data_IF_670083262220
#
_entry.id   IF_670083262220
#
_cell.length_a   1.000
_cell.length_b   1.000
_cell.length_c   1.000
_cell.angle_alpha   90.00
_cell.angle_beta   90.00
_cell.angle_gamma   90.00
#
_symmetry.space_group_name_H-M   'P 1'
#
loop_
_entity.id
_entity.type
_entity.pdbx_description
1 polymer ?
#
# COMPACT_ATOMS: atom_id res chain seq x y z
N UNK A 1 -48.15 -3.58 -58.08
CA UNK A 1 -48.72 -3.58 -56.28
C UNK A 1 -47.23 -4.79 -56.21
N UNK A 2 -46.35 -4.68 -55.98
CA UNK A 2 -45.32 -5.08 -54.57
C UNK A 2 -44.16 -4.25 -54.32
N UNK A 3 -43.81 -4.61 -53.48
CA UNK A 3 -43.01 -3.30 -52.24
C UNK A 3 -41.86 -4.02 -52.38
N UNK A 4 -40.78 -3.05 -52.55
CA UNK A 4 -39.25 -2.94 -52.07
C UNK A 4 -39.03 -3.17 -50.76
N UNK A 5 -38.62 -4.10 -50.18
CA UNK A 5 -38.37 -4.76 -48.64
C UNK A 5 -36.18 -4.40 -48.63
N UNK A 6 -36.68 -3.31 -48.19
CA UNK A 6 -35.34 -2.62 -47.63
C UNK A 6 -35.20 -3.33 -46.31
N UNK A 7 -33.94 -4.11 -46.54
CA UNK A 7 -33.05 -4.65 -45.14
C UNK A 7 -31.56 -3.91 -45.18
N UNK A 8 -31.81 -3.24 -44.40
CA UNK A 8 -30.59 -2.36 -43.18
C UNK A 8 -30.71 -3.17 -42.19
N UNK A 9 -29.31 -3.98 -42.22
CA UNK A 9 -28.91 -4.24 -40.65
C UNK A 9 -27.44 -4.22 -40.64
N UNK A 10 -27.03 -3.77 -39.55
CA UNK A 10 -25.88 -3.17 -38.88
C UNK A 10 -24.35 -3.42 -38.75
N UNK A 11 -23.78 -3.02 -39.29
CA UNK A 11 -22.27 -3.91 -38.46
C UNK A 11 -22.16 -2.88 -37.59
N UNK A 12 -22.16 -3.49 -36.25
CA UNK A 12 -21.29 -3.89 -35.06
C UNK A 12 -20.16 -3.28 -34.79
N UNK A 13 -20.38 -2.00 -34.19
CA UNK A 13 -18.92 -0.90 -33.20
C UNK A 13 -19.40 -1.44 -32.08
N UNK A 14 -18.79 -2.69 -31.31
CA UNK A 14 -18.72 -2.93 -30.21
C UNK A 14 -17.30 -2.28 -29.97
N UNK A 15 -17.28 -1.34 -29.54
CA UNK A 15 -16.35 -0.57 -28.67
C UNK A 15 -16.03 -0.96 -27.33
N UNK A 16 -15.12 -1.97 -27.25
CA UNK A 16 -14.86 -2.55 -26.21
C UNK A 16 -14.46 -1.07 -24.85
N UNK A 17 -14.92 -0.77 -24.03
CA UNK A 17 -14.67 -0.40 -22.88
C UNK A 17 -14.55 -1.12 -21.76
N UNK A 18 -13.06 -2.22 -22.00
CA UNK A 18 -12.91 -2.86 -20.99
C UNK A 18 -12.02 -2.00 -19.92
N UNK A 19 -12.69 -1.07 -19.19
CA UNK A 19 -12.23 0.01 -17.68
C UNK A 19 -12.10 -1.65 -16.92
N UNK A 20 -10.79 -1.86 -16.83
CA UNK A 20 -11.07 -2.85 -15.40
C UNK A 20 -10.59 -1.77 -15.00
N UNK A 21 -11.55 -1.50 -14.36
CA UNK A 21 -11.31 -0.57 -12.98
C UNK A 21 -10.74 -1.78 -11.71
N UNK A 22 -9.47 -1.64 -11.52
CA UNK A 22 -8.68 -2.71 -10.62
C UNK A 22 -8.86 -1.48 -9.47
N UNK A 23 -9.77 -1.62 -8.58
CA UNK A 23 -9.98 -1.38 -7.28
C UNK A 23 -9.33 -2.51 -6.89
N UNK A 24 -7.83 -2.15 -6.93
CA UNK A 24 -7.24 -2.64 -5.34
C UNK A 24 -7.63 -2.50 -4.36
N UNK A 25 -9.04 -3.25 -3.78
CA UNK A 25 -8.75 -3.13 -2.62
C UNK A 25 -8.37 -2.89 -1.34
N UNK A 26 -7.64 -1.54 -1.09
CA UNK A 26 -6.55 -1.15 -0.99
C UNK A 26 -6.14 -1.99 0.52
N UNK A 27 -4.39 -2.46 0.63
CA UNK A 27 -4.05 -3.53 1.39
C UNK A 27 -3.64 -2.75 2.43
N UNK A 28 -3.16 -1.13 2.24
CA UNK A 28 -2.74 -0.08 3.52
C UNK A 28 -3.85 1.04 3.72
N UNK A 29 -4.08 1.14 4.85
CA UNK A 29 -4.90 1.70 5.77
C UNK A 29 -4.10 2.79 6.41
N UNK A 30 -4.14 4.00 6.70
CA UNK A 30 -3.68 5.40 7.49
C UNK A 30 -4.63 5.47 8.35
N UNK A 31 -4.42 5.84 9.74
CA UNK A 31 -5.34 6.30 10.58
C UNK A 31 -5.80 7.85 9.80
N UNK A 32 -6.81 7.92 10.68
CA UNK A 32 -7.03 9.43 10.45
C UNK A 32 -6.62 10.73 11.60
N UNK A 33 -5.77 10.02 12.42
CA UNK A 33 -5.29 10.41 13.82
C UNK A 33 -4.38 9.99 14.69
N UNK A 34 -4.11 10.09 15.51
CA UNK A 34 -2.54 9.19 16.13
C UNK A 34 -3.26 8.78 17.29
N UNK A 35 -4.72 8.54 17.86
CA UNK A 35 -5.12 7.45 18.22
C UNK A 35 -6.10 6.43 17.26
N UNK A 36 -5.47 6.34 16.41
CA UNK A 36 -5.55 4.86 15.57
C UNK A 36 -7.43 4.73 15.71
N UNK A 37 -8.42 5.31 16.40
CA UNK A 37 -9.70 5.16 16.11
C UNK A 37 -10.47 4.34 14.87
N UNK A 38 -9.89 5.41 13.46
CA UNK A 38 -10.76 5.06 12.60
C UNK A 38 -9.53 5.15 11.33
N UNK A 39 -9.87 4.03 10.33
CA UNK A 39 -9.08 3.76 9.40
C UNK A 39 -9.69 4.19 8.18
N UNK A 40 -8.44 4.86 7.25
CA UNK A 40 -9.10 5.00 5.78
C UNK A 40 -7.93 4.50 5.03
N UNK A 41 -8.18 4.17 3.54
CA UNK A 41 -7.69 3.73 2.47
C UNK A 41 -6.72 4.85 2.41
N UNK A 42 -5.04 4.31 2.20
CA UNK A 42 -4.02 5.28 1.95
C UNK A 42 -4.03 5.96 0.45
N UNK A 43 -3.63 7.07 0.39
CA UNK A 43 -3.91 7.60 -0.86
C UNK A 43 -2.19 7.26 -1.57
N UNK A 44 -2.58 7.54 -2.91
CA UNK A 44 -1.49 8.00 -3.99
C UNK A 44 -0.28 8.88 -3.29
N UNK A 45 -1.20 9.94 -3.19
CA UNK A 45 0.14 10.96 -3.01
C UNK A 45 0.78 10.71 -1.20
N UNK A 46 0.44 10.39 0.13
CA UNK A 46 0.61 9.69 1.25
C UNK A 46 1.72 8.46 0.70
N UNK A 47 1.71 7.41 -0.55
CA UNK A 47 2.24 6.64 -0.19
C UNK A 47 3.50 7.04 -0.96
N UNK A 48 3.33 8.16 -1.81
CA UNK A 48 4.39 8.81 -2.63
C UNK A 48 5.13 10.01 -1.46
N UNK A 49 4.63 10.09 -0.50
CA UNK A 49 5.96 10.92 0.56
C UNK A 49 7.26 10.58 0.73
N UNK A 50 8.07 11.14 0.55
CA UNK A 50 9.46 10.66 0.96
C UNK A 50 9.76 11.15 2.23
N UNK A 51 10.98 10.10 2.91
CA UNK A 51 11.68 10.27 3.80
C UNK A 51 12.29 11.56 4.09
N UNK A 52 12.39 12.51 5.19
CA UNK A 52 13.10 13.75 5.02
C UNK A 52 14.68 13.87 6.23
N UNK A 53 14.84 12.52 5.94
CA UNK A 53 16.28 12.03 7.22
C UNK A 53 17.14 11.75 6.03
N UNK A 54 17.69 12.34 4.93
CA UNK A 54 18.25 12.39 3.82
C UNK A 54 18.19 11.26 2.74
N UNK A 55 16.97 10.23 3.07
CA UNK A 55 17.60 9.10 2.12
C UNK A 55 16.48 9.20 1.05
N UNK A 56 15.53 9.81 1.20
CA UNK A 56 14.51 10.27 0.10
C UNK A 56 13.58 9.16 -0.21
N UNK A 57 13.58 7.98 0.17
CA UNK A 57 12.57 6.86 0.19
C UNK A 57 10.92 7.17 0.56
N UNK A 58 10.44 6.94 -0.56
CA UNK A 58 9.25 6.77 -0.41
C UNK A 58 8.35 5.78 0.47
N UNK A 59 6.96 6.16 1.13
CA UNK A 59 6.32 5.02 1.91
C UNK A 59 6.16 3.76 0.89
N UNK A 60 5.79 3.80 -0.29
CA UNK A 60 5.71 2.94 -1.78
C UNK A 60 6.64 1.76 -1.45
N UNK A 61 7.97 2.41 -1.53
CA UNK A 61 9.53 1.39 -1.55
C UNK A 61 9.60 1.30 -0.14
N UNK A 62 9.42 1.73 0.96
CA UNK A 62 9.86 0.77 2.16
C UNK A 62 8.69 -0.28 2.46
N UNK A 63 7.48 -0.34 2.15
CA UNK A 63 6.59 -1.34 2.03
C UNK A 63 6.58 -2.51 0.82
N UNK A 64 6.58 -2.02 -0.54
CA UNK A 64 6.97 -3.21 -1.51
C UNK A 64 7.96 -3.91 -1.48
N UNK A 65 9.38 -3.09 -0.86
CA UNK A 65 10.70 -3.53 -0.94
C UNK A 65 11.26 -3.83 0.08
N UNK A 66 10.37 -4.14 1.06
CA UNK A 66 10.56 -4.44 2.69
C UNK A 66 11.41 -5.42 2.51
N UNK A 67 12.67 -5.86 3.65
CA UNK A 67 13.17 -6.85 4.38
C UNK A 67 12.40 -7.68 5.32
N UNK A 68 11.17 -7.50 5.55
CA UNK A 68 10.11 -8.13 6.45
C UNK A 68 8.97 -8.73 5.64
N UNK A 69 8.81 -10.10 5.59
CA UNK A 69 7.69 -10.83 4.04
C UNK A 69 6.80 -10.40 5.64
N UNK A 70 6.39 -9.85 6.42
CA UNK A 70 5.06 -9.80 7.07
C UNK A 70 4.50 -8.25 6.45
N UNK A 71 5.71 -7.37 6.25
CA UNK A 71 5.22 -6.30 5.55
C UNK A 71 4.80 -5.94 3.88
N UNK A 72 5.56 -7.32 3.46
CA UNK A 72 5.78 -7.24 1.80
C UNK A 72 4.22 -7.73 1.78
N UNK A 73 3.61 -8.69 2.28
CA UNK A 73 2.59 -9.61 2.70
C UNK A 73 1.44 -8.28 2.49
N UNK A 74 1.10 -7.81 4.06
CA UNK A 74 0.45 -6.76 3.81
C UNK A 74 0.34 -5.63 3.41
N UNK A 75 1.36 -5.20 2.36
CA UNK A 75 1.30 -4.25 1.70
C UNK A 75 0.70 -5.01 0.09
N UNK A 76 0.94 -6.19 -0.36
CA UNK A 76 0.15 -7.14 -1.39
C UNK A 76 -1.31 -7.93 -0.83
N UNK A 77 -1.87 -7.64 0.18
CA UNK A 77 -2.93 -8.48 0.91
C UNK A 77 -2.72 -10.08 0.85
N UNK A 78 -1.71 -10.24 1.00
CA UNK A 78 -1.52 -11.76 0.71
C UNK A 78 -1.54 -12.42 2.13
N UNK A 79 -2.15 -13.88 2.26
CA UNK A 79 -2.73 -14.20 3.28
C UNK A 79 -3.65 -13.74 4.15
N UNK A 80 -4.44 -12.62 3.93
CA UNK A 80 -5.88 -12.09 4.21
C UNK A 80 -4.69 -11.27 5.40
N UNK A 81 -4.41 -10.33 5.16
CA UNK A 81 -3.57 -9.31 5.68
C UNK A 81 -3.17 -8.25 5.30
N UNK A 82 -3.51 -7.21 5.56
CA UNK A 82 -3.03 -5.78 5.56
C UNK A 82 -2.87 -4.89 6.69
N UNK A 83 -1.84 -3.76 6.04
CA UNK A 83 -1.08 -2.86 6.78
C UNK A 83 -2.04 -1.66 7.52
N UNK A 84 -1.85 -1.25 8.13
CA UNK A 84 -2.47 -0.02 9.00
C UNK A 84 -1.72 1.06 9.55
N UNK A 85 -1.05 1.70 9.28
CA UNK A 85 -0.25 2.84 9.12
C UNK A 85 -0.39 4.50 10.18
N UNK A 86 0.14 4.53 11.07
CA UNK A 86 0.24 6.13 11.97
C UNK A 86 0.08 7.13 10.96
N UNK A 87 -0.93 8.03 11.14
CA UNK A 87 -0.99 9.16 10.55
C UNK A 87 -0.15 10.05 10.35
N UNK A 88 1.05 10.54 11.02
CA UNK A 88 1.82 11.01 11.14
C UNK A 88 3.04 10.35 9.91
N UNK A 89 2.68 9.08 9.50
CA UNK A 89 3.78 8.28 8.66
C UNK A 89 4.91 7.81 8.67
N UNK A 90 5.60 9.22 8.77
CA UNK A 90 7.08 9.04 9.14
C UNK A 90 7.60 9.47 10.51
N UNK A 91 8.56 8.80 11.25
CA UNK A 91 8.67 8.59 12.09
C UNK A 91 9.93 8.68 12.72
N UNK A 92 11.60 9.59 13.39
CA UNK A 92 12.39 9.48 13.80
C UNK A 92 12.78 8.09 14.69
N UNK A 93 13.38 7.25 14.55
CA UNK A 93 13.72 6.07 15.24
C UNK A 93 15.02 5.22 15.15
N UNK A 94 14.66 3.96 15.78
CA UNK A 94 15.73 3.38 15.49
C UNK A 94 16.80 2.87 16.55
N UNK A 95 17.61 2.17 16.28
CA UNK A 95 19.20 2.11 17.32
C UNK A 95 19.91 1.94 16.19
N UNK A 96 21.32 2.06 16.71
CA UNK A 96 22.16 1.90 16.02
C UNK A 96 22.04 0.11 15.47
N UNK A 97 22.51 0.26 13.67
CA UNK A 97 23.11 1.19 12.67
C UNK A 97 22.11 2.65 12.05
N UNK A 98 20.78 2.05 12.31
CA UNK A 98 19.84 2.75 11.90
C UNK A 98 19.60 4.40 12.76
N UNK A 99 20.22 4.38 13.49
CA UNK A 99 19.88 5.57 14.88
C UNK A 99 19.11 7.06 13.71
N UNK A 100 18.03 7.29 13.45
CA UNK A 100 18.08 8.72 13.26
C UNK A 100 17.48 8.94 11.93
N UNK A 101 17.37 7.38 11.59
CA UNK A 101 16.31 7.12 10.56
C UNK A 101 15.14 7.06 10.30
N UNK A 102 14.29 7.42 9.20
CA UNK A 102 12.72 7.63 9.37
C UNK A 102 12.39 6.38 9.51
N UNK A 103 11.21 6.15 10.15
CA UNK A 103 10.65 4.88 9.81
C UNK A 103 9.09 5.25 9.78
N UNK A 104 7.95 3.99 8.78
CA UNK A 104 6.61 4.01 8.64
C UNK A 104 6.24 2.83 9.83
N UNK A 105 5.88 3.45 10.97
CA UNK A 105 5.11 2.09 12.03
C UNK A 105 4.08 1.46 10.72
N UNK A 106 3.93 -0.05 10.84
CA UNK A 106 2.61 -0.61 9.75
C UNK A 106 2.37 -1.60 11.20
N UNK A 107 1.02 -1.33 11.44
CA UNK A 107 0.10 -2.56 12.12
C UNK A 107 0.15 -3.73 11.27
N UNK A 108 0.42 -5.03 11.50
CA UNK A 108 -0.14 -6.08 10.51
C UNK A 108 -1.55 -6.50 11.34
N UNK A 109 -2.05 -6.67 10.42
CA UNK A 109 -3.96 -7.08 10.99
C UNK A 109 -4.34 -8.69 9.87
N UNK A 110 -5.21 -9.52 10.17
CA UNK A 110 -6.01 -10.17 9.33
C UNK A 110 -7.09 -9.12 8.90
N UNK A 111 -6.92 -9.21 7.13
CA UNK A 111 -7.81 -8.15 6.52
C UNK A 111 -9.57 -9.05 6.92
N UNK A 112 -9.93 -9.32 7.73
CA UNK A 112 -11.03 -10.27 8.18
C UNK A 112 -11.35 -10.04 9.49
N UNK A 113 -10.42 -9.28 10.63
CA UNK A 113 -10.19 -9.18 11.50
C UNK A 113 -9.11 -8.14 12.07
N UNK A 114 -9.66 -6.83 12.34
CA UNK A 114 -9.24 -5.40 12.63
C UNK A 114 -8.94 -5.57 14.39
N UNK A 115 -9.40 -6.78 15.29
CA UNK A 115 -9.22 -6.69 16.74
C UNK A 115 -7.93 -6.89 17.19
N UNK A 116 -7.59 -8.28 15.94
CA UNK A 116 -6.34 -8.85 16.24
C UNK A 116 -4.89 -8.85 15.67
N UNK A 117 -4.75 -7.74 16.02
CA UNK A 117 -3.43 -7.25 16.09
C UNK A 117 -1.94 -8.19 15.10
N UNK A 118 -1.48 -9.12 14.65
CA UNK A 118 -0.81 -9.97 14.42
C UNK A 118 0.77 -9.95 15.18
N UNK A 119 1.45 -8.56 14.39
CA UNK A 119 2.44 -7.88 14.72
C UNK A 119 2.61 -6.43 14.56
N UNK A 120 3.38 -5.72 15.05
CA UNK A 120 3.79 -4.13 14.52
C UNK A 120 5.21 -4.40 13.74
N UNK A 121 5.23 -3.79 12.53
CA UNK A 121 5.97 -3.79 12.01
C UNK A 121 6.54 -1.61 11.88
N UNK A 122 8.07 -1.95 11.87
CA UNK A 122 8.79 -0.76 11.55
C UNK A 122 9.42 -0.50 9.97
N UNK A 123 9.31 0.10 9.28
CA UNK A 123 9.71 -0.10 8.14
C UNK A 123 10.55 1.61 7.52
N UNK A 124 11.73 0.91 8.00
CA UNK A 124 12.64 1.95 7.26
C UNK A 124 13.03 2.67 6.58
N UNK A 125 13.29 4.09 5.97
CA UNK A 125 13.63 4.89 4.80
C UNK A 125 15.07 4.18 4.61
N UNK A 126 15.83 3.72 5.20
CA UNK A 126 17.30 2.89 4.73
C UNK A 126 17.43 1.31 4.38
N UNK A 127 18.04 1.41 3.41
CA UNK A 127 18.66 0.42 2.70
C UNK A 127 19.84 -0.64 3.75
N UNK A 128 20.36 -1.60 4.20
CA UNK A 128 21.43 -1.86 4.57
C UNK A 128 22.62 -2.09 3.58
N UNK A 129 21.80 -2.36 2.07
CA UNK A 129 22.73 -3.02 1.07
C UNK A 129 21.92 -1.53 -0.04
N UNK A 130 22.97 -1.19 -0.96
CA UNK A 130 22.28 -0.60 -1.97
C UNK A 130 21.63 -0.95 -2.71
N UNK A 131 21.70 -2.59 -3.23
CA UNK A 131 20.69 -2.93 -3.88
C UNK A 131 19.59 -4.31 -3.16
N UNK A 132 20.44 -3.82 -2.01
CA UNK A 132 19.05 -5.08 -1.44
C UNK A 132 17.59 -4.09 -0.92
N UNK A 133 16.63 -5.03 -0.23
CA UNK A 133 15.55 -4.85 0.29
C UNK A 133 15.31 -3.13 1.48
N UNK A 134 14.87 -3.10 1.67
CA UNK A 134 14.63 -1.65 2.85
C UNK A 134 14.36 -2.53 3.88
N UNK A 135 15.33 -1.79 4.97
CA UNK A 135 14.98 -2.52 6.21
C UNK A 135 13.89 -2.47 7.97
N UNK A 136 13.57 -3.34 8.04
CA UNK A 136 12.25 -3.53 8.59
C UNK A 136 12.88 -4.03 9.74
N UNK A 137 11.77 -4.27 11.01
CA UNK A 137 11.85 -4.75 12.26
C UNK A 137 10.11 -5.55 12.85
N UNK A 138 10.20 -6.32 12.90
CA UNK A 138 8.58 -6.89 13.10
C UNK A 138 8.68 -7.24 14.68
N UNK A 139 7.61 -6.94 15.55
CA UNK A 139 7.12 -7.93 17.17
C UNK A 139 6.19 -8.54 17.35
#
# INVERSE_FOLDING_TARGET
MKIFQSYWLPLVSALGLSMLSSYSHAAVFVCSNDACSNWTAITQAQLNTKSTDGEGTTILQTLSESSEASVVNGYNSTGNTNLYLKNSLWHIGGVEPIKGKQHVTAYVYKSTDLNTRLKTCHAFSYKKDLKGPYFATCQ
#
